data_IF_394398096634
#
_entry.id   IF_394398096634
#
_cell.length_a   1.000
_cell.length_b   1.000
_cell.length_c   1.000
_cell.angle_alpha   90.00
_cell.angle_beta   90.00
_cell.angle_gamma   90.00
#
_symmetry.space_group_name_H-M   'P 1'
#
loop_
_entity.id
_entity.type
_entity.pdbx_description
1 polymer ?
#
# COMPACT_ATOMS: atom_id res chain seq x y z
N UNK A 1 15.13 8.15 3.32
CA UNK A 1 14.33 7.40 1.83
C UNK A 1 15.26 7.49 0.71
N UNK A 2 14.81 6.56 0.01
CA UNK A 2 14.93 6.36 -1.49
C UNK A 2 13.71 6.58 -2.05
N UNK A 3 14.35 7.67 -3.31
CA UNK A 3 13.68 8.63 -4.12
C UNK A 3 13.91 7.84 -5.47
N UNK A 4 13.27 7.23 -6.19
CA UNK A 4 13.07 6.76 -7.56
C UNK A 4 11.84 7.21 -8.31
N UNK A 5 12.39 7.43 -9.61
CA UNK A 5 11.76 8.05 -10.78
C UNK A 5 11.02 6.64 -11.11
N UNK A 6 9.93 6.02 -11.36
CA UNK A 6 9.19 5.16 -11.53
C UNK A 6 7.68 5.69 -12.55
N UNK A 7 7.43 4.50 -12.38
CA UNK A 7 5.73 4.48 -13.42
C UNK A 7 4.83 4.55 -11.50
N UNK A 8 4.26 5.74 -11.32
CA UNK A 8 3.47 5.94 -10.61
C UNK A 8 2.13 4.92 -10.40
N UNK A 9 1.41 5.63 -11.43
CA UNK A 9 0.05 5.03 -11.93
C UNK A 9 0.35 3.43 -11.66
N UNK A 10 0.83 2.67 -12.60
CA UNK A 10 1.17 1.06 -12.35
C UNK A 10 1.30 0.54 -10.87
N UNK A 11 2.25 1.31 -10.37
CA UNK A 11 2.48 0.81 -8.66
C UNK A 11 1.35 1.35 -8.10
N UNK A 12 -0.02 2.34 -7.99
CA UNK A 12 -0.98 2.17 -7.33
C UNK A 12 -2.20 1.08 -7.81
N UNK A 13 -2.06 0.94 -9.34
CA UNK A 13 -2.74 0.28 -9.65
C UNK A 13 -2.34 -1.43 -9.24
N UNK A 14 -0.99 -1.74 -8.87
CA UNK A 14 -0.47 -3.15 -8.53
C UNK A 14 -0.89 -3.25 -6.98
N UNK A 15 -0.72 -2.42 -6.05
CA UNK A 15 -1.57 -2.46 -5.01
C UNK A 15 -2.45 -2.37 -4.76
N UNK A 16 -3.05 -1.98 -5.03
CA UNK A 16 -5.13 -1.50 -5.53
C UNK A 16 -5.37 -3.26 -5.48
N UNK A 17 -5.17 -3.98 -6.48
CA UNK A 17 -5.57 -5.00 -7.21
C UNK A 17 -5.14 -6.07 -5.99
N UNK A 18 -3.74 -5.85 -5.50
CA UNK A 18 -3.89 -7.00 -4.06
C UNK A 18 -5.10 -7.04 -2.94
N UNK A 19 -5.85 -5.95 -2.85
CA UNK A 19 -6.96 -5.62 -1.89
C UNK A 19 -7.76 -6.53 -2.37
N UNK A 20 -8.25 -6.88 -3.57
CA UNK A 20 -9.29 -7.26 -4.42
C UNK A 20 -9.74 -8.40 -3.72
N UNK A 21 -9.01 -9.43 -3.77
CA UNK A 21 -9.09 -10.79 -3.01
C UNK A 21 -9.78 -10.68 -1.14
N UNK A 22 -9.34 -9.68 -0.43
CA UNK A 22 -9.94 -9.40 0.85
C UNK A 22 -11.32 -9.01 0.47
N UNK A 23 -11.02 -7.98 -0.26
CA UNK A 23 -13.00 -7.21 -0.49
C UNK A 23 -13.67 -8.60 -0.78
N UNK A 24 -13.42 -9.45 -1.46
CA UNK A 24 -14.34 -10.33 -1.67
C UNK A 24 -14.29 -10.73 -0.43
N UNK A 25 -13.59 -11.48 0.61
CA UNK A 25 -13.91 -12.54 1.59
C UNK A 25 -14.11 -12.05 2.69
N UNK A 26 -14.79 -10.25 2.38
CA UNK A 26 -15.29 -9.52 3.61
C UNK A 26 -16.47 -9.21 3.03
N UNK A 27 -16.95 -9.48 1.82
CA UNK A 27 -17.96 -8.60 0.97
C UNK A 27 -18.44 -6.87 1.16
N UNK A 28 -17.25 -6.87 1.38
CA UNK A 28 -16.55 -4.88 1.01
C UNK A 28 -16.67 -4.89 -0.61
N UNK A 29 -17.65 -3.86 -0.88
CA UNK A 29 -17.40 -2.95 -2.54
C UNK A 29 -15.93 -2.33 -2.49
N UNK A 30 -15.14 -3.04 -3.08
CA UNK A 30 -13.81 -2.04 -3.24
C UNK A 30 -13.66 -1.59 -4.47
N UNK A 31 -13.57 -0.17 -4.77
CA UNK A 31 -13.19 -0.13 -5.93
C UNK A 31 -12.20 1.21 -5.63
N UNK A 32 -11.27 1.63 -7.21
CA UNK A 32 -10.01 2.10 -7.11
C UNK A 32 -9.90 3.26 -8.64
N UNK A 33 -9.38 4.32 -8.47
CA UNK A 33 -9.64 5.03 -9.54
C UNK A 33 -8.16 6.14 -9.21
N UNK A 34 -6.96 6.13 -10.27
CA UNK A 34 -5.96 6.32 -10.66
C UNK A 34 -5.82 7.77 -12.06
N UNK A 35 -6.18 8.69 -11.96
CA UNK A 35 -6.22 9.74 -12.94
C UNK A 35 -4.88 9.37 -13.69
N UNK A 36 -5.54 10.16 -15.34
CA UNK A 36 -4.89 9.28 -16.20
C UNK A 36 -3.36 9.96 -16.07
N UNK A 37 -3.52 11.38 -15.79
CA UNK A 37 -2.15 12.63 -15.86
C UNK A 37 -1.08 11.72 -14.70
N UNK A 38 -1.43 11.08 -13.95
CA UNK A 38 -0.23 10.58 -12.93
C UNK A 38 0.24 9.09 -13.90
N UNK A 39 1.70 9.90 -14.05
CA UNK A 39 2.58 8.89 -14.78
C UNK A 39 3.97 8.50 -14.07
N UNK A 40 5.22 8.93 -15.02
CA UNK A 40 6.32 8.64 -14.15
C UNK A 40 6.52 9.89 -13.19
N UNK A 41 6.85 9.98 -12.02
CA UNK A 41 7.23 10.54 -10.55
C UNK A 41 8.37 10.19 -9.81
N UNK A 42 8.53 11.00 -8.90
CA UNK A 42 9.64 10.49 -7.83
C UNK A 42 9.06 10.23 -6.65
N UNK A 43 9.23 9.48 -6.04
CA UNK A 43 8.53 8.84 -5.01
C UNK A 43 9.34 6.88 -3.95
N UNK A 44 9.89 7.29 -2.89
CA UNK A 44 10.19 5.96 -2.12
C UNK A 44 9.13 4.64 -2.09
N UNK A 45 9.34 3.79 -3.28
CA UNK A 45 8.61 2.59 -3.02
C UNK A 45 7.78 2.01 -1.66
N UNK A 46 8.86 1.59 -0.94
CA UNK A 46 8.84 0.85 0.34
C UNK A 46 7.93 1.87 0.96
N UNK A 47 7.95 3.18 1.09
CA UNK A 47 7.33 4.29 1.86
C UNK A 47 5.76 4.37 1.64
N UNK A 48 5.80 4.35 0.07
CA UNK A 48 4.40 4.59 -0.06
C UNK A 48 3.73 3.01 0.03
N UNK A 49 4.26 1.98 -0.11
CA UNK A 49 3.58 0.64 0.06
C UNK A 49 2.94 0.37 1.38
N UNK A 50 3.83 0.74 2.01
CA UNK A 50 3.75 0.61 3.39
C UNK A 50 2.67 1.53 4.00
N UNK A 51 2.52 2.93 3.68
CA UNK A 51 1.80 3.51 4.12
C UNK A 51 -0.04 3.29 3.69
N UNK A 52 0.48 2.77 2.22
CA UNK A 52 -1.17 2.59 1.65
C UNK A 52 -1.30 1.20 2.05
N UNK A 53 -0.55 0.03 2.75
CA UNK A 53 -1.01 -1.13 2.81
C UNK A 53 -1.64 -1.02 4.44
N UNK A 54 -1.28 -0.03 5.21
CA UNK A 54 -1.55 0.08 6.39
C UNK A 54 -2.92 1.44 6.17
N UNK A 55 -3.26 2.13 5.32
CA UNK A 55 -4.33 2.90 5.29
C UNK A 55 -5.44 2.18 4.73
N UNK A 56 -5.09 1.11 3.38
CA UNK A 56 -5.98 -0.22 2.69
C UNK A 56 -6.51 -0.92 4.42
N UNK A 57 -5.89 -1.15 4.44
CA UNK A 57 -6.18 -2.69 5.58
C UNK A 57 -6.79 -2.36 6.72
N UNK A 58 -6.70 -0.91 7.40
CA UNK A 58 -7.56 -0.45 8.62
C UNK A 58 -8.83 0.17 7.83
N UNK A 59 -8.61 0.50 6.84
CA UNK A 59 -10.25 0.94 5.78
C UNK A 59 -11.32 -0.80 5.11
N UNK A 60 -10.75 -1.27 5.32
CA UNK A 60 -11.26 -2.92 5.51
C UNK A 60 -11.56 -3.49 6.54
N UNK A 61 -10.56 -3.38 7.41
CA UNK A 61 -10.68 -4.00 9.27
C UNK A 61 -11.89 -3.18 9.76
N UNK A 62 -11.93 -2.06 9.51
CA UNK A 62 -12.95 -1.04 10.05
C UNK A 62 -14.36 -0.79 9.17
N UNK A 63 -14.44 -1.48 8.16
CA UNK A 63 -15.75 -1.58 7.49
C UNK A 63 -16.46 -2.72 7.64
N UNK A 64 -17.78 -2.53 8.15
CA UNK A 64 -18.07 -3.91 8.22
C UNK A 64 -19.02 -5.08 6.82
N UNK A 65 -19.30 -5.92 6.98
CA UNK A 65 -19.53 -6.77 5.60
C UNK A 65 -21.26 -6.14 5.26
N UNK A 66 -21.01 -5.90 3.99
CA UNK A 66 -22.08 -5.19 2.80
C UNK A 66 -21.72 -3.60 2.43
N UNK A 67 -20.19 -3.13 2.97
CA UNK A 67 -19.95 -2.02 3.27
C UNK A 67 -19.35 -1.37 1.97
N UNK A 68 -18.41 -0.47 1.90
CA UNK A 68 -17.65 0.19 0.48
C UNK A 68 -16.35 0.76 1.21
N UNK A 69 -15.05 0.27 0.46
CA UNK A 69 -14.22 1.33 0.46
C UNK A 69 -13.59 2.02 -0.92
N UNK A 70 -13.07 2.67 -0.71
CA UNK A 70 -12.47 3.51 -1.97
C UNK A 70 -11.45 4.16 -1.97
N UNK A 71 -10.39 3.84 -3.08
CA UNK A 71 -9.07 4.48 -2.89
C UNK A 71 -9.01 5.45 -4.40
N UNK A 72 -8.52 6.68 -4.13
CA UNK A 72 -8.42 7.48 -5.28
C UNK A 72 -7.11 8.33 -5.47
N UNK A 73 -6.25 8.03 -6.47
CA UNK A 73 -5.55 8.90 -6.81
C UNK A 73 -5.54 10.11 -7.95
N UNK A 74 -5.19 11.36 -7.23
CA UNK A 74 -5.41 12.74 -8.32
C UNK A 74 -4.29 13.54 -8.37
N UNK A 75 -3.54 14.20 -9.38
CA UNK A 75 -2.31 15.53 -9.46
C UNK A 75 -3.37 16.69 -9.22
N UNK A 76 -2.75 17.10 -8.07
CA UNK A 76 -2.73 18.89 -7.94
C UNK A 76 -1.71 19.51 -8.46
N UNK A 77 -1.58 20.08 -10.06
CA UNK A 77 -0.83 20.66 -10.17
C UNK A 77 -1.08 22.50 -9.65
N UNK A 78 -0.01 22.52 -8.91
CA UNK A 78 0.26 24.20 -8.24
C UNK A 78 1.10 24.49 -9.36
N UNK A 79 1.59 25.86 -9.78
CA UNK A 79 2.44 26.43 -10.84
C UNK A 79 4.05 26.25 -10.55
N UNK A 80 4.20 25.65 -9.28
CA UNK A 80 5.61 24.92 -9.06
C UNK A 80 6.27 23.46 -8.77
N UNK A 81 5.13 23.26 -8.31
CA UNK A 81 5.32 21.58 -7.48
C UNK A 81 3.72 20.52 -7.50
N UNK A 82 4.35 19.73 -8.27
CA UNK A 82 3.13 18.83 -8.39
C UNK A 82 3.03 17.69 -7.30
N UNK A 83 1.98 18.09 -7.25
CA UNK A 83 1.29 16.86 -5.38
C UNK A 83 0.42 16.22 -6.03
N UNK A 84 0.73 14.75 -5.69
CA UNK A 84 -0.18 14.20 -5.77
C UNK A 84 -1.17 13.68 -4.65
N UNK A 85 -2.75 13.66 -4.77
CA UNK A 85 -3.37 13.53 -3.53
C UNK A 85 -4.06 12.15 -3.26
N UNK A 86 -3.98 11.34 -2.66
CA UNK A 86 -4.33 10.41 -2.30
C UNK A 86 -5.46 9.94 -0.89
N UNK A 87 -6.44 9.40 -1.51
CA UNK A 87 -7.86 9.27 -0.78
C UNK A 87 -8.35 8.12 -0.79
N UNK A 88 -8.46 7.61 0.54
CA UNK A 88 -9.07 6.44 0.83
C UNK A 88 -10.22 6.70 1.89
N UNK A 89 -11.11 6.03 0.99
CA UNK A 89 -12.50 6.33 2.15
C UNK A 89 -13.13 5.05 2.36
N UNK A 90 -13.88 4.91 3.64
CA UNK A 90 -14.74 3.49 4.16
C UNK A 90 -16.01 4.25 4.23
N UNK A 91 -16.43 2.73 4.52
CA UNK A 91 -18.53 3.26 5.12
C UNK A 91 -17.94 2.83 6.85
N UNK A 92 -17.18 3.23 7.03
CA UNK A 92 -17.04 1.74 8.40
C UNK A 92 -17.79 2.73 9.47
N UNK A 93 -17.37 1.73 10.22
CA UNK A 93 -17.61 2.51 11.63
C UNK A 93 -17.40 4.19 11.74
N UNK A 94 -16.45 4.81 11.53
CA UNK A 94 -15.98 6.04 12.23
C UNK A 94 -15.78 6.41 12.92
N UNK A 95 -15.10 7.61 13.49
CA UNK A 95 -14.37 7.81 14.54
C UNK A 95 -14.58 8.49 15.12
N UNK A 96 -14.94 8.83 16.46
CA UNK A 96 -15.34 9.77 17.40
C UNK A 96 -15.05 11.06 17.32
N UNK A 97 -15.22 12.49 17.42
CA UNK A 97 -14.72 13.62 17.16
C UNK A 97 -14.02 13.92 18.38
N UNK A 98 -14.05 13.47 19.59
CA UNK A 98 -12.87 13.28 20.81
C UNK A 98 -11.39 12.63 20.35
N UNK A 99 -11.64 11.19 19.58
CA UNK A 99 -10.81 10.75 19.37
C UNK A 99 -9.67 11.04 18.35
N UNK A 100 -10.24 11.79 17.26
CA UNK A 100 -9.53 12.35 16.31
C UNK A 100 -7.80 12.61 16.38
N UNK A 101 -7.94 13.84 17.11
CA UNK A 101 -6.94 14.47 17.87
C UNK A 101 -5.90 13.41 18.05
N UNK A 102 -5.97 12.21 18.10
CA UNK A 102 -5.05 11.31 18.53
C UNK A 102 -4.63 9.86 17.98
N UNK A 103 -5.71 9.90 17.27
CA UNK A 103 -5.39 8.94 16.02
C UNK A 103 -4.32 8.30 15.46
N UNK A 104 -3.50 9.49 15.30
CA UNK A 104 -2.12 9.59 14.82
C UNK A 104 -1.21 9.09 15.90
N UNK A 105 -1.29 9.23 17.56
CA UNK A 105 -0.28 9.17 18.59
C UNK A 105 0.38 8.01 18.92
N UNK A 106 1.04 7.49 19.18
CA UNK A 106 1.85 6.12 19.41
C UNK A 106 0.79 5.38 20.74
N UNK A 107 0.15 4.40 20.39
CA UNK A 107 -0.32 3.04 21.07
C UNK A 107 -1.46 3.57 21.66
N UNK A 108 -2.35 4.80 20.90
CA UNK A 108 -3.38 5.04 20.60
C UNK A 108 -4.72 4.23 20.36
N UNK A 109 -5.30 3.53 20.90
CA UNK A 109 -6.40 2.66 20.60
C UNK A 109 -8.14 3.53 21.10
N UNK A 110 -8.52 3.81 20.23
CA UNK A 110 -9.90 4.30 20.40
C UNK A 110 -10.75 3.53 20.94
N UNK A 111 -11.83 4.60 21.95
CA UNK A 111 -12.47 3.64 22.69
C UNK A 111 -13.62 2.08 22.08
N UNK A 112 -13.82 2.19 20.75
CA UNK A 112 -14.86 1.86 20.06
C UNK A 112 -13.62 0.02 20.08
N UNK A 113 -14.15 -0.95 21.23
CA UNK A 113 -13.95 -2.10 21.05
C UNK A 113 -14.88 -3.14 20.26
N UNK A 114 -15.85 -2.74 19.73
CA UNK A 114 -17.06 -3.55 18.99
C UNK A 114 -17.27 -3.92 17.98
N UNK A 115 -16.33 -3.51 16.92
CA UNK A 115 -16.32 -4.40 15.97
C UNK A 115 -15.02 -4.56 15.53
N UNK A 116 -13.85 -4.78 16.06
CA UNK A 116 -12.14 -5.35 15.55
C UNK A 116 -12.38 -6.57 15.08
N UNK A 117 -11.88 -6.64 13.58
CA UNK A 117 -11.76 -8.07 12.88
C UNK A 117 -10.40 -8.49 13.41
N UNK A 118 -9.97 -7.88 14.08
CA UNK A 118 -8.37 -8.11 15.12
C UNK A 118 -8.15 -7.53 15.54
N UNK A 119 -6.89 -7.24 16.61
CA UNK A 119 -6.47 -6.82 17.98
C UNK A 119 -5.50 -6.09 16.98
N UNK A 120 -5.25 -4.51 17.44
CA UNK A 120 -4.39 -3.41 16.61
C UNK A 120 -3.38 -3.32 17.86
N UNK A 121 -1.95 -2.88 17.75
CA UNK A 121 -1.10 -2.45 18.30
C UNK A 121 -1.17 -0.99 18.46
N UNK A 122 -2.18 -0.22 17.91
CA UNK A 122 -1.84 0.96 18.10
C UNK A 122 -0.87 1.95 17.48
N UNK A 123 -0.11 1.26 16.35
CA UNK A 123 1.37 1.56 16.09
C UNK A 123 1.23 2.16 14.94
N UNK A 124 0.19 1.44 14.02
CA UNK A 124 0.03 1.48 12.39
C UNK A 124 -0.22 3.13 12.03
N UNK A 125 -0.89 3.78 12.23
CA UNK A 125 -1.14 5.18 12.10
C UNK A 125 -0.11 6.17 12.70
N UNK A 126 0.33 6.23 13.91
CA UNK A 126 1.43 6.77 13.76
C UNK A 126 2.33 6.80 13.28
N UNK A 127 2.73 5.34 13.05
CA UNK A 127 4.02 4.86 11.89
C UNK A 127 3.76 5.44 10.17
N UNK A 128 2.84 5.38 10.24
CA UNK A 128 2.16 5.97 8.63
C UNK A 128 2.82 7.32 8.96
N UNK A 129 2.27 8.38 9.72
CA UNK A 129 2.39 9.78 9.70
C UNK A 129 3.78 9.87 9.64
N UNK A 130 4.80 9.14 10.10
CA UNK A 130 6.32 9.32 10.72
C UNK A 130 6.93 8.95 8.96
N UNK A 131 6.64 7.98 8.75
CA UNK A 131 7.10 8.06 7.26
C UNK A 131 6.63 8.65 6.41
N UNK A 132 5.38 9.42 6.04
CA UNK A 132 5.01 10.27 5.51
C UNK A 132 5.91 11.68 5.47
N UNK A 133 5.94 11.93 6.99
CA UNK A 133 6.94 13.24 7.38
C UNK A 133 8.51 13.17 6.89
N UNK A 134 8.63 11.84 7.15
CA UNK A 134 9.91 11.50 5.99
C UNK A 134 9.90 11.66 4.51
N UNK A 135 8.68 11.87 4.17
CA UNK A 135 8.42 11.88 2.55
C UNK A 135 8.35 12.86 2.21
N UNK A 136 8.46 14.03 3.31
CA UNK A 136 7.97 15.37 3.14
C UNK A 136 6.18 15.41 2.32
N UNK A 137 5.77 14.57 2.97
CA UNK A 137 3.96 14.02 2.53
C UNK A 137 3.28 14.49 3.93
N UNK A 138 2.45 14.82 3.75
CA UNK A 138 0.73 15.23 4.44
C UNK A 138 -0.42 14.20 4.79
N UNK A 139 -0.40 14.09 5.82
CA UNK A 139 -1.82 13.11 6.22
C UNK A 139 -2.78 13.93 7.43
N UNK A 140 -3.93 13.45 6.55
CA UNK A 140 -5.18 14.59 6.91
C UNK A 140 -6.62 13.00 6.70
N UNK A 141 -7.30 13.30 8.45
CA UNK A 141 -8.34 12.50 8.21
C UNK A 141 -9.69 13.32 8.94
N UNK A 142 -10.33 12.92 7.56
CA UNK A 142 -11.98 13.46 8.17
C UNK A 142 -12.57 12.20 8.64
N UNK A 143 -13.81 12.03 9.59
CA UNK A 143 -14.52 10.80 9.64
C UNK A 143 -15.94 11.53 10.52
N UNK A 144 -17.07 10.60 10.63
CA UNK A 144 -18.05 10.73 11.34
C UNK A 144 -18.40 9.49 11.88
N UNK A 145 -18.72 9.21 12.86
CA UNK A 145 -19.56 8.11 13.70
C UNK A 145 -20.43 7.37 13.23
N UNK A 146 -20.44 6.14 12.82
CA UNK A 146 -21.44 5.67 12.04
C UNK A 146 -21.64 5.87 10.21
N UNK A 147 -20.69 6.74 10.01
CA UNK A 147 -20.79 6.88 8.38
C UNK A 147 -19.11 6.73 7.54
N UNK A 148 -18.37 6.43 8.51
CA UNK A 148 -17.02 6.06 8.12
C UNK A 148 -15.88 6.99 8.30
N UNK A 149 -14.77 6.85 7.39
CA UNK A 149 -13.59 7.69 7.41
C UNK A 149 -13.03 8.22 5.92
N UNK A 150 -12.35 9.47 6.18
CA UNK A 150 -12.01 9.84 4.62
C UNK A 150 -10.28 9.91 5.06
N UNK A 151 -9.44 8.89 4.59
CA UNK A 151 -7.46 9.65 4.94
C UNK A 151 -7.31 10.62 3.57
N UNK A 152 -6.51 11.13 3.67
CA UNK A 152 -6.28 12.22 2.58
C UNK A 152 -4.62 12.51 2.68
N UNK A 153 -3.85 11.63 1.89
CA UNK A 153 -2.18 11.69 1.77
C UNK A 153 -1.99 12.96 0.88
N UNK A 154 -1.73 13.88 0.76
CA UNK A 154 -0.79 14.99 -0.04
C UNK A 154 0.71 14.63 -0.11
N UNK A 155 0.98 13.95 -1.36
CA UNK A 155 2.35 13.38 -1.53
C UNK A 155 3.58 14.60 -2.63
N UNK A 156 4.41 14.93 -2.49
CA UNK A 156 5.04 15.72 -3.24
C UNK A 156 5.97 14.57 -4.61
N UNK A 157 5.75 14.70 -5.69
CA UNK A 157 6.24 13.75 -6.75
C UNK A 157 7.11 14.18 -8.08
N UNK A 158 7.45 15.45 -7.65
CA UNK A 158 8.93 16.18 -8.51
C UNK A 158 9.97 15.52 -7.80
N UNK A 159 10.94 15.70 -8.67
CA UNK A 159 11.81 15.69 -8.44
C UNK A 159 12.90 16.97 -7.48
N UNK A 160 12.24 18.17 -7.56
CA UNK A 160 12.70 19.21 -6.89
C UNK A 160 12.09 19.34 -5.31
N UNK A 161 11.22 18.64 -5.08
CA UNK A 161 10.74 18.63 -3.89
C UNK A 161 12.02 17.60 -2.91
N UNK A 162 12.89 17.12 -3.56
CA UNK A 162 13.60 16.24 -2.75
C UNK A 162 15.00 16.61 -3.11
N UNK A 163 16.00 16.32 -1.53
CA UNK A 163 16.98 16.17 -1.72
C UNK A 163 17.98 15.93 -2.78
N UNK A 164 18.88 15.91 -3.38
CA UNK A 164 19.79 15.28 -4.53
C UNK A 164 20.37 14.18 -3.89
N UNK A 165 20.63 14.22 -2.25
CA UNK A 165 21.00 12.61 -2.28
C UNK A 165 20.05 11.58 -1.63
N UNK A 166 19.05 12.06 -1.48
CA UNK A 166 17.74 11.06 -1.45
C UNK A 166 17.43 10.46 -2.98
N UNK A 167 17.70 10.88 -3.84
CA UNK A 167 17.45 10.50 -5.80
C UNK A 167 18.27 9.69 -5.67
N UNK A 168 17.72 8.22 -6.47
CA UNK A 168 18.49 6.84 -7.01
C UNK A 168 18.48 7.62 -8.19
N UNK A 169 19.46 7.75 -8.93
CA UNK A 169 19.51 7.82 -10.94
C UNK A 169 19.80 6.46 -11.01
N UNK A 170 18.78 5.88 -10.82
CA UNK A 170 19.01 4.48 -12.06
C UNK A 170 19.27 4.81 -13.33
N UNK A 171 20.06 4.34 -13.76
CA UNK A 171 20.61 4.55 -15.08
C UNK A 171 19.48 3.39 -16.05
N UNK A 172 19.04 4.02 -16.83
CA UNK A 172 17.74 3.19 -17.31
C UNK A 172 18.31 1.99 -18.08
N UNK A 173 18.08 0.50 -17.31
CA UNK A 173 18.55 -0.49 -17.76
C UNK A 173 17.68 -0.54 -18.98
N UNK A 174 17.87 -0.03 -20.54
CA UNK A 174 17.38 -0.56 -21.49
C UNK A 174 17.56 -2.25 -21.26
N UNK A 175 16.44 -2.56 -21.16
CA UNK A 175 16.17 -4.00 -21.42
C UNK A 175 16.65 -4.04 -22.88
N UNK A 176 17.54 -4.66 -23.17
CA UNK A 176 17.94 -4.96 -24.52
C UNK A 176 17.02 -5.81 -24.74
N UNK A 177 15.68 -6.02 -25.52
CA UNK A 177 14.68 -6.70 -26.02
C UNK A 177 16.21 -7.99 -26.51
N UNK A 178 16.62 -8.21 -26.22
CA UNK A 178 17.12 -9.75 -27.16
C UNK A 178 16.16 -10.49 -27.39
N UNK A 179 16.32 -10.34 -29.18
CA UNK A 179 15.48 -11.07 -29.58
C UNK A 179 16.22 -12.47 -29.25
N UNK A 180 15.00 -13.15 -28.81
CA UNK A 180 15.62 -14.63 -28.23
C UNK A 180 15.46 -15.80 -29.80
N UNK A 181 16.46 -15.47 -30.17
CA UNK A 181 16.87 -17.00 -31.35
C UNK A 181 16.74 -17.84 -31.13
N UNK A 182 15.52 -18.74 -31.34
CA UNK A 182 15.05 -20.38 -30.86
C UNK A 182 16.23 -21.31 -30.83
N UNK A 183 16.65 -21.07 -29.30
CA UNK A 183 17.48 -22.59 -29.12
C UNK A 183 16.79 -23.94 -29.02
N UNK A 184 17.18 -25.15 -29.81
CA UNK A 184 16.11 -25.79 -29.73
C UNK A 184 16.37 -27.16 -27.80
N UNK A 185 14.93 -27.48 -27.99
CA UNK A 185 15.25 -27.85 -26.30
C UNK A 185 15.77 -28.90 -26.24
N UNK A 186 17.07 -29.20 -25.92
CA UNK A 186 17.75 -30.58 -25.64
C UNK A 186 16.98 -30.69 -23.65
N UNK A 187 16.22 -31.63 -23.92
CA UNK A 187 15.78 -32.19 -22.96
C UNK A 187 16.94 -32.55 -21.93
N UNK A 188 17.05 -31.92 -20.57
CA UNK A 188 17.93 -33.00 -19.47
C UNK A 188 17.19 -32.63 -18.43
N UNK A 189 16.62 -33.47 -17.85
CA UNK A 189 16.21 -33.72 -16.61
C UNK A 189 17.36 -34.20 -15.20
N UNK A 190 17.66 -32.95 -14.71
CA UNK A 190 18.42 -32.96 -13.30
C UNK A 190 18.33 -32.41 -12.43
N UNK A 191 17.06 -31.65 -11.91
CA UNK A 191 17.31 -30.30 -10.63
C UNK A 191 18.02 -30.71 -9.52
N UNK A 192 19.38 -30.19 -9.25
CA UNK A 192 19.83 -30.87 -7.38
C UNK A 192 19.55 -30.38 -6.35
N UNK A 193 18.94 -31.63 -5.89
CA UNK A 193 18.28 -31.77 -4.73
C UNK A 193 18.39 -30.84 -3.78
N UNK A 194 19.55 -29.72 -3.69
CA UNK A 194 20.27 -28.56 -2.59
C UNK A 194 19.87 -27.40 -2.29
N UNK A 195 18.91 -26.53 -3.23
CA UNK A 195 17.88 -25.87 -2.73
C UNK A 195 17.03 -25.38 -2.63
N UNK A 196 16.77 -26.22 -1.12
CA UNK A 196 15.58 -25.31 -0.10
C UNK A 196 16.08 -24.03 0.44
N UNK A 197 15.51 -23.40 -0.19
CA UNK A 197 15.55 -21.42 0.29
C UNK A 197 14.59 -21.96 1.42
N UNK A 198 15.45 -21.42 2.46
CA UNK A 198 14.03 -21.54 3.83
C UNK A 198 14.02 -19.77 3.62
N UNK A 199 12.45 -19.62 3.70
CA UNK A 199 12.21 -18.40 4.17
C UNK A 199 11.33 -18.62 5.75
N UNK A 200 11.82 -17.35 6.28
CA UNK A 200 11.79 -16.91 7.48
C UNK A 200 10.81 -15.83 7.13
N UNK A 201 9.98 -15.81 7.96
CA UNK A 201 8.38 -15.58 7.89
C UNK A 201 8.06 -15.01 9.26
N UNK A 202 8.75 -13.47 9.79
CA UNK A 202 7.91 -13.29 10.87
C UNK A 202 6.75 -12.11 10.64
N UNK A 203 5.55 -12.51 11.12
CA UNK A 203 4.16 -12.16 11.17
C UNK A 203 3.62 -12.18 12.70
N UNK A 204 2.97 -11.17 12.97
CA UNK A 204 2.47 -11.48 14.22
C UNK A 204 0.55 -11.56 13.98
N UNK A 205 0.27 -11.33 12.90
CA UNK A 205 -1.00 -11.54 12.03
C UNK A 205 -1.28 -12.60 11.87
N UNK A 206 -1.60 -13.86 12.70
CA UNK A 206 -2.38 -15.32 12.19
C UNK A 206 -3.16 -15.57 10.91
N UNK A 207 -3.77 -14.41 10.40
CA UNK A 207 -4.44 -14.62 9.73
C UNK A 207 -3.93 -13.99 8.11
N UNK A 208 -2.63 -13.35 8.14
CA UNK A 208 -1.48 -13.33 7.36
C UNK A 208 -0.46 -14.21 6.82
N UNK A 209 -0.09 -15.02 8.22
CA UNK A 209 0.82 -16.23 8.51
C UNK A 209 -0.09 -17.25 7.37
N UNK A 210 -1.38 -17.69 7.75
CA UNK A 210 -2.26 -18.42 6.95
C UNK A 210 -2.18 -18.73 6.10
N UNK A 211 -2.49 -16.95 4.67
CA UNK A 211 -2.25 -16.88 3.72
C UNK A 211 -0.81 -17.27 3.03
N UNK A 212 -0.04 -16.30 3.62
CA UNK A 212 1.40 -16.71 3.25
C UNK A 212 1.99 -18.35 3.03
N UNK A 213 1.02 -19.50 3.86
CA UNK A 213 1.79 -20.37 4.12
C UNK A 213 1.03 -21.04 2.70
N UNK A 214 -0.59 -20.99 2.13
CA UNK A 214 -1.25 -21.00 1.68
C UNK A 214 -0.75 -20.70 0.41
N UNK A 215 -0.46 -20.06 -0.18
CA UNK A 215 0.11 -19.75 -1.71
C UNK A 215 2.00 -20.49 -1.93
N UNK A 216 2.41 -20.48 -0.56
CA UNK A 216 3.89 -21.06 -0.79
C UNK A 216 3.66 -22.49 -1.36
N UNK A 217 2.23 -23.60 -0.35
CA UNK A 217 2.18 -24.72 -0.85
C UNK A 217 2.14 -25.32 -1.77
N UNK A 218 0.93 -24.52 -2.57
CA UNK A 218 0.35 -24.45 -4.27
C UNK A 218 1.32 -24.60 -5.25
N UNK A 219 2.78 -23.55 -5.10
CA UNK A 219 4.04 -23.63 -5.91
C UNK A 219 4.73 -24.71 -5.33
N UNK A 220 4.82 -25.86 -4.84
CA UNK A 220 5.32 -26.83 -5.09
C UNK A 220 5.08 -28.14 -5.12
N UNK A 221 3.72 -27.90 -5.64
CA UNK A 221 2.90 -29.12 -6.48
C UNK A 221 2.91 -29.21 -7.95
N UNK A 222 3.00 -28.46 -8.63
CA UNK A 222 3.37 -28.03 -9.95
C UNK A 222 4.60 -28.42 -11.13
#
# INVERSE_FOLDING_TARGET
>A
PHIVCADLSRFLEDISETFIPLADSYKIAFTYSIAPDISIAYFDKNILEQVLYNLLSNAFKYTPDGGSVSFSASLEQSSSDAVMTLRITDSGIGIPPESLPYIFDRYYKGASIAFRRSESSGIGLAYTKELLELHKATIQCESELGKGSVFTVALPISEEAYPEEWLEYSEPKMEEVSLRESVPLEETNSVPENLRQTLLFVEDNEDLCRYCLLYTSDAADE
#
